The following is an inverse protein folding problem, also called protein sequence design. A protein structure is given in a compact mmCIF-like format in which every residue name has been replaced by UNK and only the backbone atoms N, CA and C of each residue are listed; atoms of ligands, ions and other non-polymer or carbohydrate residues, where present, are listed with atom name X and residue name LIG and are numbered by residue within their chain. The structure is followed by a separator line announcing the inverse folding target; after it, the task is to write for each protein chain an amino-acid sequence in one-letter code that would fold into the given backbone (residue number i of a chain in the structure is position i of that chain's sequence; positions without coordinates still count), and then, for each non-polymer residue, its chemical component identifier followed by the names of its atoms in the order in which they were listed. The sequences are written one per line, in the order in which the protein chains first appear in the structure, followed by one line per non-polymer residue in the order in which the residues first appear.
data_IF_309678122007
#
_entry.id   IF_309678122007
#
_cell.length_a   1.000
_cell.length_b   1.000
_cell.length_c   1.000
_cell.angle_alpha   90.00
_cell.angle_beta   90.00
_cell.angle_gamma   90.00
#
_symmetry.space_group_name_H-M   'P 1'
#
loop_
_entity.id
_entity.type
_entity.pdbx_description
1 polymer ?
#
# COMPACT_ATOMS: atom_id res chain seq x y z
N UNK A 1 14.17 33.62 23.57
CA UNK A 1 14.34 32.67 23.69
C UNK A 1 13.55 31.69 22.62
N UNK A 2 13.72 30.99 21.53
CA UNK A 2 13.52 30.40 21.07
C UNK A 2 13.20 28.95 21.69
N UNK A 3 12.19 28.24 22.35
CA UNK A 3 11.88 27.20 23.09
C UNK A 3 12.62 26.12 22.66
N UNK A 4 13.01 25.20 22.76
CA UNK A 4 13.68 23.92 22.25
C UNK A 4 12.35 22.98 21.98
N UNK A 5 11.51 23.02 20.66
CA UNK A 5 10.66 22.15 20.59
C UNK A 5 11.06 20.76 20.77
N UNK A 6 9.62 20.30 21.31
CA UNK A 6 9.96 18.37 22.12
C UNK A 6 10.20 17.79 21.01
N UNK A 7 11.11 16.25 20.75
CA UNK A 7 11.15 15.62 20.02
C UNK A 7 9.95 15.12 19.16
N UNK A 8 9.36 14.63 20.24
CA UNK A 8 7.62 14.61 19.48
C UNK A 8 7.65 15.36 18.50
N UNK A 9 6.98 16.69 19.09
CA UNK A 9 6.47 17.42 17.93
C UNK A 9 7.38 17.95 16.77
N UNK A 10 8.33 17.56 16.42
CA UNK A 10 9.50 17.81 15.26
C UNK A 10 9.08 16.62 14.35
N UNK A 11 9.01 15.47 15.11
CA UNK A 11 8.56 14.53 14.03
C UNK A 11 7.44 14.27 13.75
N UNK A 12 6.58 14.57 14.23
CA UNK A 12 5.20 15.15 14.02
C UNK A 12 4.88 16.04 12.97
N UNK A 13 5.34 17.21 12.48
CA UNK A 13 5.52 18.15 12.05
C UNK A 13 6.04 17.54 10.63
N UNK A 14 7.09 16.89 10.66
CA UNK A 14 7.66 16.03 10.12
C UNK A 14 6.85 14.99 8.86
N UNK A 15 6.17 13.90 9.99
CA UNK A 15 5.04 13.13 9.15
C UNK A 15 4.14 13.90 8.56
N UNK A 16 2.68 15.06 9.36
CA UNK A 16 2.57 15.96 8.56
C UNK A 16 2.90 16.24 7.23
N UNK A 17 4.05 17.14 6.97
CA UNK A 17 4.67 18.02 5.76
C UNK A 17 5.03 16.56 4.70
N UNK A 18 5.12 14.99 5.28
CA UNK A 18 5.27 13.99 4.52
C UNK A 18 4.18 14.18 3.74
N UNK A 19 2.67 13.88 4.48
CA UNK A 19 2.07 12.83 3.99
C UNK A 19 0.93 14.46 3.34
N UNK A 20 1.69 15.70 3.53
CA UNK A 20 0.92 16.73 2.70
C UNK A 20 1.69 16.85 1.35
N UNK A 21 2.98 16.05 1.37
CA UNK A 21 3.39 16.34 0.13
C UNK A 21 2.92 15.16 -0.92
N UNK A 22 2.93 13.90 -0.42
CA UNK A 22 2.55 12.94 -0.63
C UNK A 22 0.71 13.59 -1.73
N UNK A 23 -0.13 13.90 -0.73
CA UNK A 23 -1.24 14.67 -1.03
C UNK A 23 -1.11 15.51 -2.08
N UNK A 24 -0.52 16.66 -2.40
CA UNK A 24 -0.13 17.43 -2.84
C UNK A 24 0.71 16.67 -4.60
N UNK A 25 1.06 15.96 -4.95
CA UNK A 25 1.79 15.15 -5.80
C UNK A 25 0.98 14.00 -6.50
N UNK A 26 -0.32 13.79 -5.33
CA UNK A 26 -1.23 12.75 -6.16
C UNK A 26 -2.33 13.15 -6.05
N UNK A 27 -2.79 14.43 -5.97
CA UNK A 27 -4.05 15.39 -6.21
C UNK A 27 -4.08 15.80 -7.32
N UNK A 28 -2.97 15.78 -9.00
CA UNK A 28 -3.42 15.97 -10.15
C UNK A 28 -5.41 14.80 -10.34
N UNK A 29 -6.18 15.34 -10.55
CA UNK A 29 -7.40 14.44 -11.26
C UNK A 29 -6.58 13.99 -12.22
N UNK A 30 -7.32 12.87 -12.73
CA UNK A 30 -6.75 12.16 -13.83
C UNK A 30 -7.28 13.08 -14.94
N UNK A 31 -7.24 13.36 -16.03
CA UNK A 31 -7.76 13.72 -17.23
C UNK A 31 -9.06 13.60 -17.52
N UNK A 32 -10.22 14.59 -17.39
CA UNK A 32 -11.58 14.62 -17.68
C UNK A 32 -11.74 13.18 -18.87
N UNK A 33 -12.45 12.61 -18.93
CA UNK A 33 -13.04 11.45 -19.63
C UNK A 33 -11.97 10.65 -20.10
N UNK A 34 -10.81 10.40 -18.90
CA UNK A 34 -10.16 8.92 -19.56
C UNK A 34 -10.79 7.72 -19.03
N UNK A 35 -11.92 7.78 -18.79
CA UNK A 35 -12.53 6.22 -18.02
C UNK A 35 -13.31 6.09 -19.61
N UNK A 36 -13.89 7.37 -19.97
CA UNK A 36 -14.64 7.31 -21.32
C UNK A 36 -13.89 6.36 -22.36
N UNK A 37 -12.48 7.33 -22.14
CA UNK A 37 -11.37 6.48 -23.39
C UNK A 37 -11.03 4.87 -23.26
N UNK A 38 -10.67 5.08 -22.23
CA UNK A 38 -10.41 3.47 -21.83
C UNK A 38 -11.15 2.73 -21.87
N UNK A 39 -12.71 2.72 -21.78
CA UNK A 39 -13.51 1.89 -22.02
C UNK A 39 -13.82 1.29 -23.88
N UNK A 40 -13.35 2.54 -24.44
CA UNK A 40 -13.58 2.28 -26.12
C UNK A 40 -12.24 1.26 -26.50
N UNK A 41 -10.85 1.03 -25.55
CA UNK A 41 -9.78 0.71 -25.96
C UNK A 41 -9.39 -1.00 -25.51
N UNK A 42 -10.46 -0.98 -23.93
CA UNK A 42 -10.13 -2.07 -23.29
C UNK A 42 -11.68 -2.93 -22.95
N UNK A 43 -11.70 -4.17 -23.84
CA UNK A 43 -12.91 -5.23 -23.71
C UNK A 43 -13.11 -5.26 -22.32
N UNK A 44 -15.04 -5.00 -22.08
CA UNK A 44 -15.48 -4.71 -20.67
C UNK A 44 -15.01 -6.36 -20.30
N UNK A 45 -15.13 -7.72 -20.68
CA UNK A 45 -14.49 -8.48 -20.30
C UNK A 45 -13.16 -8.59 -19.49
N UNK A 46 -12.12 -7.85 -20.19
CA UNK A 46 -10.75 -8.24 -19.42
C UNK A 46 -11.12 -6.83 -18.31
N UNK A 47 -11.72 -5.91 -18.05
CA UNK A 47 -11.95 -5.50 -16.93
C UNK A 47 -12.76 -6.21 -15.42
N UNK A 48 -14.17 -6.54 -16.09
CA UNK A 48 -14.51 -7.24 -14.87
C UNK A 48 -13.37 -8.44 -14.98
N UNK A 49 -12.76 -9.29 -15.91
CA UNK A 49 -11.63 -10.25 -14.82
C UNK A 49 -10.54 -10.05 -14.03
N UNK A 50 -10.16 -9.02 -14.60
CA UNK A 50 -9.14 -7.93 -13.65
C UNK A 50 -9.77 -8.18 -12.54
N UNK A 51 -10.89 -7.26 -11.95
CA UNK A 51 -11.63 -6.89 -11.11
C UNK A 51 -11.81 -7.95 -10.00
N UNK A 52 -12.15 -9.24 -10.82
CA UNK A 52 -12.66 -10.88 -10.12
C UNK A 52 -11.43 -11.51 -9.89
N UNK A 53 -9.71 -10.94 -10.49
CA UNK A 53 -8.99 -12.00 -10.20
C UNK A 53 -7.94 -10.65 -8.79
N UNK A 54 -8.15 -9.45 -8.45
CA UNK A 54 -7.86 -8.92 -7.22
C UNK A 54 -8.59 -9.55 -6.36
N UNK A 55 -10.04 -9.76 -6.83
CA UNK A 55 -10.63 -9.96 -5.24
C UNK A 55 -10.51 -11.23 -5.08
N UNK A 56 -10.49 -12.39 -5.89
CA UNK A 56 -10.44 -13.65 -5.52
C UNK A 56 -9.06 -14.05 -4.97
N UNK A 57 -7.81 -12.84 -5.20
CA UNK A 57 -6.45 -13.29 -5.13
C UNK A 57 -6.46 -12.59 -3.04
N UNK A 58 -6.93 -11.30 -2.86
CA UNK A 58 -6.78 -10.75 -1.79
C UNK A 58 -7.56 -11.95 -0.83
N UNK A 59 -9.33 -12.58 -1.52
CA UNK A 59 -9.80 -13.63 -0.50
C UNK A 59 -8.59 -14.63 -0.19
N UNK A 60 -8.11 -15.34 -1.41
CA UNK A 60 -6.85 -16.14 -0.57
C UNK A 60 -5.73 -16.01 -0.11
N UNK A 61 -5.58 -14.95 -0.12
CA UNK A 61 -4.51 -14.26 0.84
C UNK A 61 -4.77 -14.08 2.39
N UNK A 62 -6.02 -13.20 2.42
CA UNK A 62 -6.16 -13.27 3.74
C UNK A 62 -6.68 -14.44 4.15
N UNK A 63 -7.58 -15.43 3.80
CA UNK A 63 -7.80 -16.72 4.45
C UNK A 63 -6.81 -17.39 4.57
N UNK A 64 -5.67 -18.02 3.76
CA UNK A 64 -4.65 -19.08 3.96
C UNK A 64 -3.39 -18.37 3.44
N UNK A 65 -2.58 -17.32 2.50
CA UNK A 65 -1.31 -16.93 2.06
C UNK A 65 -1.10 -15.88 3.30
N UNK A 66 -1.61 -15.20 4.44
CA UNK A 66 -0.50 -14.72 5.21
C UNK A 66 0.56 -15.62 5.73
N UNK A 67 0.03 -16.73 6.17
CA UNK A 67 1.57 -17.58 6.95
C UNK A 67 2.02 -17.58 6.16
N UNK A 68 2.32 -17.67 4.50
CA UNK A 68 3.33 -18.22 3.20
C UNK A 68 4.12 -16.84 3.15
N UNK A 69 3.45 -15.45 3.48
CA UNK A 69 3.90 -14.71 3.22
C UNK A 69 4.58 -13.86 4.56
N UNK A 70 4.59 -14.75 5.46
CA UNK A 70 5.15 -14.70 7.04
C UNK A 70 6.50 -15.31 6.99
N UNK A 71 6.30 -16.31 6.21
CA UNK A 71 7.28 -17.25 6.50
C UNK A 71 9.07 -16.44 5.47
N UNK A 72 8.43 -15.36 4.68
CA UNK A 72 9.43 -14.54 3.87
C UNK A 72 10.07 -13.76 4.44
N UNK A 73 9.66 -13.46 6.09
CA UNK A 73 9.89 -12.29 6.54
C UNK A 73 10.32 -12.82 8.27
N UNK A 74 11.19 -12.26 9.24
CA UNK A 74 11.02 -12.46 10.40
C UNK A 74 9.86 -11.88 11.50
N UNK A 75 8.91 -12.53 11.71
CA UNK A 75 7.73 -11.19 12.22
C UNK A 75 8.25 -11.08 14.02
N UNK A 76 8.87 -12.13 14.21
CA UNK A 76 9.24 -12.45 15.40
C UNK A 76 9.89 -11.26 15.97
N UNK A 77 11.19 -11.43 15.13
CA UNK A 77 12.27 -10.30 15.43
C UNK A 77 11.90 -8.59 14.77
N UNK A 78 10.97 -8.42 14.03
CA UNK A 78 10.60 -6.88 13.64
C UNK A 78 9.46 -6.72 14.88
N UNK A 79 8.44 -7.77 15.33
CA UNK A 79 7.71 -7.27 17.20
C UNK A 79 9.15 -6.73 18.42
N UNK A 80 10.11 -7.61 17.74
CA UNK A 80 11.21 -7.53 19.31
C UNK A 80 11.76 -6.15 18.53
N UNK A 81 12.23 -5.71 17.59
CA UNK A 81 13.01 -4.48 17.16
C UNK A 81 11.73 -3.49 18.01
N UNK A 82 10.77 -3.23 17.46
CA UNK A 82 9.74 -2.45 17.71
C UNK A 82 9.79 -2.38 19.10
N UNK A 83 9.45 -3.18 20.35
CA UNK A 83 9.73 -3.23 21.62
C UNK A 83 11.12 -2.81 21.61
N UNK A 84 12.06 -2.83 21.40
CA UNK A 84 13.14 -2.41 21.48
C UNK A 84 13.09 -0.57 21.07
N UNK A 85 12.96 -0.71 20.24
CA UNK A 85 12.88 0.86 19.94
C UNK A 85 11.73 1.62 20.33
N UNK A 86 10.52 1.29 21.14
CA UNK A 86 9.65 1.95 21.91
C UNK A 86 10.56 1.71 23.04
N UNK A 87 10.67 1.58 24.00
CA UNK A 87 11.90 1.42 25.63
C UNK A 87 12.99 2.50 25.03
N UNK A 88 13.54 2.40 23.70
CA UNK A 88 14.39 3.29 24.05
C UNK A 88 13.55 4.95 23.76
N UNK A 89 13.12 4.67 23.10
CA UNK A 89 12.08 6.02 23.20
C UNK A 89 11.65 7.08 23.88
N UNK A 90 11.11 6.05 25.10
CA UNK A 90 10.58 6.57 26.45
C UNK A 90 11.65 6.98 27.12
N UNK A 91 12.90 6.05 27.37
CA UNK A 91 13.86 6.49 28.27
C UNK A 91 14.71 7.63 27.31
N UNK A 92 15.12 8.00 26.30
CA UNK A 92 15.92 8.60 25.96
C UNK A 92 15.51 10.01 24.82
N UNK A 93 13.73 10.08 25.05
CA UNK A 93 13.22 11.57 24.47
C UNK A 93 13.71 11.89 23.34
N UNK A 94 14.34 11.19 22.31
CA UNK A 94 15.37 12.14 20.98
C UNK A 94 14.53 11.71 20.21
N UNK A 95 14.88 12.76 19.13
CA UNK A 95 14.38 12.46 17.52
C UNK A 95 14.97 11.13 16.60
N UNK A 96 16.80 11.18 17.34
CA UNK A 96 17.33 10.04 17.17
C UNK A 96 16.42 8.42 17.60
N UNK A 97 15.86 8.47 18.33
CA UNK A 97 15.03 7.26 18.76
C UNK A 97 13.63 7.27 18.39
N UNK A 98 13.05 8.04 18.18
CA UNK A 98 12.10 8.09 17.32
C UNK A 98 11.65 7.84 15.80
N UNK A 99 12.66 7.91 15.04
CA UNK A 99 12.96 7.93 14.12
C UNK A 99 13.94 6.58 13.74
N UNK A 100 13.77 5.48 14.70
CA UNK A 100 14.45 4.46 14.54
C UNK A 100 13.36 3.46 13.81
N UNK A 101 11.95 3.54 14.43
CA UNK A 101 11.02 3.19 13.39
C UNK A 101 11.00 3.57 11.93
N UNK A 102 10.83 4.54 11.73
CA UNK A 102 11.10 4.82 10.16
C UNK A 102 12.49 4.20 9.60
N UNK A 103 13.10 4.33 10.10
CA UNK A 103 14.80 4.02 9.49
C UNK A 103 14.20 2.24 9.28
N UNK A 104 13.91 1.38 10.33
CA UNK A 104 13.02 0.16 10.28
C UNK A 104 12.28 -0.16 8.73
N UNK A 105 10.97 0.44 8.97
CA UNK A 105 10.25 0.55 8.37
C UNK A 105 10.89 0.54 6.81
N UNK A 106 11.50 1.90 6.40
CA UNK A 106 12.28 2.19 5.30
C UNK A 106 13.31 1.09 4.90
N UNK A 107 13.98 0.75 5.46
CA UNK A 107 14.83 -1.05 5.33
C UNK A 107 14.05 -1.75 5.05
N UNK A 108 13.16 -2.36 4.86
CA UNK A 108 11.94 -3.41 4.71
C UNK A 108 11.11 -2.90 3.51
N UNK A 109 10.98 -1.58 3.49
CA UNK A 109 10.53 -1.06 2.10
C UNK A 109 11.63 -1.00 0.77
N UNK A 110 12.71 -0.76 0.77
CA UNK A 110 13.81 -0.44 0.33
C UNK A 110 14.05 -1.82 -0.38
N UNK A 111 14.23 -3.07 0.58
CA UNK A 111 14.51 -4.26 0.44
C UNK A 111 13.59 -5.05 -0.70
N UNK A 112 12.00 -4.74 -0.50
CA UNK A 112 10.70 -5.02 -0.96
C UNK A 112 10.62 -4.54 -2.44
N UNK A 113 10.80 -3.36 -2.35
CA UNK A 113 11.19 -2.94 -4.25
C UNK A 113 12.05 -3.36 -5.19
N UNK A 114 13.36 -3.57 -4.12
CA UNK A 114 14.42 -4.20 -4.82
C UNK A 114 14.01 -6.11 -5.01
N UNK A 115 13.88 -6.49 -4.68
CA UNK A 115 13.01 -8.04 -4.93
C UNK A 115 12.16 -7.66 -5.98
N UNK A 116 10.83 -7.18 -5.75
CA UNK A 116 9.89 -6.68 -7.12
C UNK A 116 10.57 -6.11 -8.04
N UNK A 117 11.50 -5.58 -8.08
CA UNK A 117 12.26 -5.52 -9.46
C UNK A 117 13.11 -6.40 -9.95
N UNK A 118 13.37 -7.24 -9.38
CA UNK A 118 13.90 -8.57 -9.87
C UNK A 118 13.05 -9.54 -10.14
N UNK A 119 12.66 -10.15 -9.91
CA UNK A 119 10.68 -10.82 -9.94
C UNK A 119 10.07 -10.19 -11.11
N UNK A 120 9.96 -9.16 -11.04
CA UNK A 120 8.88 -8.87 -11.90
C UNK A 120 9.58 -8.68 -13.64
N UNK A 121 11.11 -8.61 -13.58
CA UNK A 121 11.89 -8.49 -14.58
C UNK A 121 11.94 -10.17 -15.10
N UNK A 122 12.01 -11.47 -14.40
CA UNK A 122 12.04 -12.30 -14.75
C UNK A 122 10.30 -13.21 -14.54
N UNK A 123 9.56 -12.51 -14.32
CA UNK A 123 8.26 -13.15 -14.84
C UNK A 123 7.48 -12.34 -16.10
N UNK A 124 8.00 -11.29 -16.36
CA UNK A 124 7.26 -10.38 -17.62
C UNK A 124 7.91 -11.25 -19.04
N UNK A 125 8.26 -12.33 -18.84
CA UNK A 125 8.57 -12.91 -20.04
C UNK A 125 7.92 -13.64 -20.29
N UNK A 126 6.91 -14.37 -19.59
CA UNK A 126 6.01 -15.73 -19.75
C UNK A 126 4.70 -15.50 -19.95
N UNK A 127 4.66 -13.79 -20.07
CA UNK A 127 3.55 -13.50 -21.22
C UNK A 127 1.92 -14.16 -20.64
N UNK A 128 1.34 -14.31 -19.65
CA UNK A 128 0.40 -14.76 -18.63
C UNK A 128 0.14 -13.89 -17.75
N UNK A 129 -0.62 -12.79 -18.19
CA UNK A 129 -0.89 -11.49 -17.39
C UNK A 129 -1.71 -11.76 -15.68
N UNK A 130 -2.53 -13.22 -15.78
CA UNK A 130 -3.03 -13.03 -14.59
C UNK A 130 -2.62 -14.42 -13.35
N UNK A 131 -1.86 -14.96 -13.56
CA UNK A 131 -0.97 -15.74 -12.28
C UNK A 131 0.03 -15.01 -11.48
N UNK A 132 0.26 -13.61 -12.06
CA UNK A 132 1.08 -12.62 -11.63
C UNK A 132 0.00 -11.96 -10.01
N UNK A 133 -0.58 -11.92 -10.39
CA UNK A 133 -1.40 -10.89 -9.42
C UNK A 133 -1.37 -11.30 -7.96
N UNK A 134 -1.68 -12.73 -7.72
CA UNK A 134 -1.82 -13.20 -6.48
C UNK A 134 -0.13 -12.99 -5.73
N UNK A 135 0.67 -13.02 -6.70
CA UNK A 135 2.23 -12.94 -6.37
C UNK A 135 2.89 -11.39 -5.81
N UNK A 136 2.14 -10.58 -7.00
CA UNK A 136 2.01 -8.94 -6.77
C UNK A 136 1.42 -8.91 -5.60
N UNK A 137 0.09 -8.96 -5.41
CA UNK A 137 -0.40 -8.72 -3.81
C UNK A 137 0.67 -9.25 -2.79
N UNK A 138 0.66 -10.57 -2.59
CA UNK A 138 1.83 -11.24 -1.83
C UNK A 138 3.02 -10.25 -1.26
N UNK A 139 3.59 -9.80 -2.04
CA UNK A 139 4.89 -8.65 -2.47
C UNK A 139 4.09 -7.59 -1.52
N UNK A 140 3.35 -7.11 -2.04
CA UNK A 140 2.81 -5.90 -1.36
C UNK A 140 2.43 -5.40 -0.46
N UNK A 141 1.87 -6.87 0.19
CA UNK A 141 0.80 -7.10 1.45
C UNK A 141 2.16 -7.40 2.60
N UNK A 142 3.58 -8.40 2.14
CA UNK A 142 4.51 -8.43 3.30
C UNK A 142 5.31 -7.00 3.42
N UNK A 143 5.30 -6.09 2.34
CA UNK A 143 5.58 -4.67 2.10
C UNK A 143 4.98 -3.45 3.63
N UNK A 144 4.15 -3.72 3.61
CA UNK A 144 2.85 -3.32 4.26
C UNK A 144 3.01 -4.05 5.96
N UNK A 145 2.88 -5.16 5.57
CA UNK A 145 3.11 -6.09 6.59
C UNK A 145 4.31 -5.51 7.50
N UNK A 146 5.62 -5.43 7.23
CA UNK A 146 6.50 -5.24 7.62
C UNK A 146 6.64 -3.99 8.35
N UNK A 147 5.86 -2.98 7.81
CA UNK A 147 5.94 -1.71 7.98
C UNK A 147 5.13 -1.51 8.86
N UNK A 148 4.08 -2.10 9.28
CA UNK A 148 3.10 -2.08 10.22
C UNK A 148 3.44 -2.61 11.69
N UNK A 149 4.11 -3.45 11.05
CA UNK A 149 4.90 -4.57 12.76
C UNK A 149 6.27 -3.65 13.24
N UNK A 150 6.89 -2.86 12.51
CA UNK A 150 7.89 -1.87 12.82
C UNK A 150 7.17 -0.62 13.19
N UNK A 151 6.16 -0.18 13.37
CA UNK A 151 5.25 0.58 13.98
C UNK A 151 4.61 0.07 15.21
N UNK A 152 4.60 -1.05 15.08
CA UNK A 152 3.39 -1.83 16.35
C UNK A 152 2.42 -2.44 16.56
N UNK A 153 1.76 -2.31 14.87
CA UNK A 153 0.32 -2.40 14.42
C UNK A 153 0.20 -4.05 14.26
N UNK A 154 -0.22 -4.61 13.82
CA UNK A 154 -0.72 -6.36 13.59
C UNK A 154 -1.46 -5.84 12.32
N UNK A 155 -2.06 -7.04 11.60
CA UNK A 155 -2.67 -7.27 10.53
C UNK A 155 -3.48 -8.88 10.67
N UNK A 156 -3.57 -9.06 12.32
CA UNK A 156 -4.35 -10.45 11.72
C UNK A 156 -5.65 -10.83 12.30
N UNK A 157 -6.62 -9.21 12.56
CA UNK A 157 -8.13 -9.15 13.04
C UNK A 157 -8.49 -8.61 11.72
N UNK A 158 -9.94 -8.81 11.18
CA UNK A 158 -10.12 -8.54 10.02
C UNK A 158 -10.23 -6.64 10.07
N UNK A 159 -10.39 -6.50 10.95
CA UNK A 159 -10.29 -4.81 10.89
C UNK A 159 -9.22 -4.29 10.54
N UNK A 160 -8.49 -4.80 11.26
CA UNK A 160 -6.45 -4.40 10.82
C UNK A 160 -6.54 -4.83 9.40
N UNK A 161 -7.29 -5.94 8.74
CA UNK A 161 -7.08 -6.10 7.01
C UNK A 161 -8.24 -5.24 6.49
N UNK A 162 -9.03 -4.68 7.11
CA UNK A 162 -10.31 -3.33 6.53
C UNK A 162 -8.75 -2.24 6.66
N UNK A 163 -7.76 -2.35 7.15
CA UNK A 163 -7.67 -0.83 7.45
C UNK A 163 -6.25 -1.14 6.20
N UNK A 164 -5.53 -2.04 6.11
CA UNK A 164 -4.41 -2.14 4.96
C UNK A 164 -5.20 -1.95 3.77
N UNK A 165 -6.77 -2.67 3.48
CA UNK A 165 -6.84 -2.22 2.39
C UNK A 165 -7.45 -0.95 1.73
N UNK A 166 -8.03 -0.38 3.35
CA UNK A 166 -8.56 1.19 3.08
C UNK A 166 -7.18 1.93 3.03
N UNK A 167 -6.16 1.62 3.26
CA UNK A 167 -4.53 2.35 3.32
C UNK A 167 -4.63 2.17 1.49
N UNK A 168 -4.33 0.39 0.96
CA UNK A 168 -4.04 0.30 -0.48
C UNK A 168 -4.99 1.23 -1.27
N UNK A 169 -6.62 1.32 -1.19
CA UNK A 169 -7.68 2.22 -1.82
C UNK A 169 -6.63 3.27 -1.82
N UNK A 170 -7.01 3.80 -0.51
CA UNK A 170 -6.29 5.63 -0.73
C UNK A 170 -5.00 6.07 -1.26
N UNK A 171 -3.85 5.38 -1.09
CA UNK A 171 -2.72 5.61 -2.26
C UNK A 171 -2.96 5.23 -3.41
N UNK A 172 -4.34 4.38 -3.92
CA UNK A 172 -4.33 4.73 -5.33
C UNK A 172 -5.34 5.65 -6.04
N UNK A 173 -6.22 5.94 -4.78
CA UNK A 173 -6.87 7.21 -5.45
C UNK A 173 -6.37 8.75 -5.41
N UNK A 174 -7.37 9.46 -6.32
CA UNK A 174 -7.01 10.89 -6.93
C UNK A 174 -7.94 12.16 -6.69
N UNK A 175 -7.48 12.97 -6.32
CA UNK A 175 -8.55 14.04 -6.50
C UNK A 175 -9.15 14.52 -5.16
N UNK A 176 -10.76 14.87 -5.02
CA UNK A 176 -11.15 14.73 -3.86
C UNK A 176 -11.37 13.54 -2.88
N UNK A 177 -11.29 12.53 -3.82
CA UNK A 177 -11.35 10.74 -3.24
C UNK A 177 -10.12 10.29 -2.45
N UNK A 178 -9.24 10.81 -2.95
CA UNK A 178 -7.92 10.87 -2.41
C UNK A 178 -7.98 11.76 -0.93
N UNK A 179 -8.28 12.68 -1.26
CA UNK A 179 -8.65 13.66 0.37
C UNK A 179 -9.81 13.37 1.44
N UNK A 180 -10.83 12.95 0.78
CA UNK A 180 -11.63 11.94 1.54
C UNK A 180 -11.21 10.42 2.15
N UNK A 181 -10.76 9.80 1.86
CA UNK A 181 -10.44 8.53 1.98
C UNK A 181 -9.24 9.01 3.14
N UNK A 182 -8.38 9.86 2.75
CA UNK A 182 -7.06 10.17 3.55
C UNK A 182 -7.72 10.95 4.59
N UNK A 183 -8.61 11.16 5.15
CA UNK A 183 -9.39 11.89 6.06
C UNK A 183 -10.07 10.74 7.01
N UNK A 184 -10.92 9.96 6.13
CA UNK A 184 -11.19 8.76 6.96
C UNK A 184 -10.55 7.78 8.04
N UNK A 185 -8.85 7.26 7.06
CA UNK A 185 -7.76 6.79 7.41
C UNK A 185 -7.54 7.78 8.72
N UNK A 186 -7.28 8.77 8.97
CA UNK A 186 -6.99 10.04 10.17
C UNK A 186 -7.90 9.64 10.81
N UNK A 187 -8.99 9.96 10.84
CA UNK A 187 -9.90 9.57 11.62
C UNK A 187 -10.04 8.26 12.81
N UNK A 188 -9.65 7.48 11.43
CA UNK A 188 -9.98 6.36 12.33
C UNK A 188 -8.56 5.89 13.19
N UNK A 189 -7.20 6.21 12.67
CA UNK A 189 -6.14 6.08 13.55
C UNK A 189 -6.40 7.23 15.14
N UNK A 190 -6.64 8.17 14.57
CA UNK A 190 -6.96 9.11 15.87
C UNK A 190 -8.12 8.77 17.24
N UNK A 191 -9.57 8.45 16.82
CA UNK A 191 -10.46 8.30 17.35
C UNK A 191 -10.82 6.60 17.99
N UNK A 192 -10.26 5.73 17.37
CA UNK A 192 -10.10 4.21 17.13
C UNK A 192 -11.51 3.80 16.98
N UNK A 193 -11.93 4.18 16.14
CA UNK A 193 -13.43 4.16 15.23
C UNK A 193 -12.92 2.83 14.37
N UNK A 194 -14.02 2.42 14.19
CA UNK A 194 -14.19 0.88 13.37
C UNK A 194 -15.02 1.35 12.37
N UNK A 195 -14.46 1.02 10.85
CA UNK A 195 -14.78 0.72 10.03
C UNK A 195 -16.65 0.31 10.00
N UNK A 196 -17.24 0.86 9.44
CA UNK A 196 -18.83 0.65 9.20
C UNK A 196 -18.95 -0.30 7.69
N UNK A 197 -17.70 -1.04 7.05
CA UNK A 197 -17.88 -1.65 5.99
C UNK A 197 -17.73 -2.89 6.52
N UNK A 198 -18.06 -3.81 5.75
CA UNK A 198 -17.45 -4.94 5.77
C UNK A 198 -16.12 -5.30 5.27
N UNK A 199 -15.16 -6.64 5.33
CA UNK A 199 -13.94 -7.21 4.47
C UNK A 199 -14.18 -7.14 3.56
N UNK A 200 -15.28 -8.32 2.97
CA UNK A 200 -15.63 -8.32 1.95
C UNK A 200 -15.87 -7.03 0.65
N UNK A 201 -16.97 -6.04 1.36
CA UNK A 201 -16.96 -4.75 0.05
C UNK A 201 -15.61 -4.18 0.17
N UNK A 202 -14.67 -4.08 1.33
CA UNK A 202 -13.37 -3.34 1.41
C UNK A 202 -12.25 -3.89 0.31
N UNK A 203 -12.60 -5.40 0.36
CA UNK A 203 -11.37 -5.96 -0.81
C UNK A 203 -12.37 -5.58 -2.02
N UNK A 204 -13.48 -5.77 -2.14
CA UNK A 204 -14.06 -5.69 -3.69
C UNK A 204 -13.62 -3.55 -4.58
N UNK A 205 -13.95 -2.94 -3.17
CA UNK A 205 -13.39 -1.52 -3.64
C UNK A 205 -11.77 -1.18 -4.12
N UNK A 206 -10.93 -2.04 -3.20
CA UNK A 206 -9.39 -2.00 -3.66
C UNK A 206 -9.21 -2.58 -4.63
N UNK A 207 -9.87 -3.78 -4.90
CA UNK A 207 -9.81 -4.56 -6.03
C UNK A 207 -9.86 -3.72 -7.39
N UNK A 208 -11.33 -3.18 -6.95
CA UNK A 208 -11.41 -2.41 -8.35
C UNK A 208 -10.47 -0.52 -8.16
N UNK A 209 -10.20 -0.37 -7.27
CA UNK A 209 -8.95 0.43 -7.47
C UNK A 209 -7.60 0.08 -8.30
N UNK A 210 -7.52 -1.20 -7.65
CA UNK A 210 -5.97 -1.79 -8.61
C UNK A 210 -6.04 -2.05 -9.92
N UNK A 211 -7.58 -2.23 -10.18
CA UNK A 211 -7.89 -2.71 -11.55
C UNK A 211 -7.69 -1.29 -12.25
N UNK A 212 -8.74 -0.59 -11.87
CA UNK A 212 -8.46 1.06 -12.79
C UNK A 212 -7.19 1.48 -13.31
N UNK A 213 -6.34 1.28 -11.81
CA UNK A 213 -5.34 2.03 -12.06
C UNK A 213 -4.06 1.18 -13.12
N UNK A 214 -4.24 0.09 -12.81
CA UNK A 214 -3.26 -0.90 -14.15
C UNK A 214 -3.89 -0.79 -15.23
N UNK A 215 -5.24 -0.56 -15.47
CA UNK A 215 -5.61 -0.34 -16.70
C UNK A 215 -5.49 1.05 -17.44
N UNK A 216 -5.73 2.20 -16.48
CA UNK A 216 -5.14 3.35 -16.84
C UNK A 216 -3.87 3.78 -17.36
N UNK A 217 -2.21 2.94 -16.38
CA UNK A 217 -1.10 3.66 -16.24
C UNK A 217 -0.60 2.95 -18.16
N UNK A 218 -1.41 1.31 -18.27
CA UNK A 218 -1.16 0.51 -19.81
C UNK A 218 -1.83 1.42 -20.75
N UNK A 219 -3.26 2.49 -20.37
CA UNK A 219 -3.49 3.24 -21.52
C UNK A 219 -2.62 4.56 -22.28
N UNK A 220 -2.01 4.91 -20.64
CA UNK A 220 -0.76 6.23 -20.79
C UNK A 220 -0.05 5.60 -21.60
N UNK A 221 0.65 4.74 -21.43
CA UNK A 221 1.96 4.12 -21.83
C UNK A 221 1.56 3.02 -23.30
N UNK A 222 0.46 3.81 -24.05
CA UNK A 222 0.03 2.90 -24.72
C UNK A 222 0.43 1.53 -25.40
N UNK A 223 0.23 1.21 -24.78
CA UNK A 223 0.82 -0.63 -24.44
C UNK A 223 -0.47 -1.58 -24.76
N UNK A 224 -0.56 -2.29 -25.52
CA UNK A 224 -1.45 -3.40 -25.23
C UNK A 224 -1.58 -4.30 -24.46
N UNK A 225 -3.22 -4.05 -24.04
CA UNK A 225 -3.57 -4.38 -22.85
C UNK A 225 -3.79 -6.10 -22.35
N UNK A 226 -3.32 -6.75 -24.00
CA UNK A 226 -3.24 -8.34 -23.88
C UNK A 226 -1.79 -8.29 -23.72
N UNK A 227 -1.45 -9.28 -22.69
CA UNK A 227 -0.14 -9.91 -22.12
C UNK A 227 0.74 -9.45 -21.31
N UNK A 228 0.76 -8.19 -20.43
CA UNK A 228 1.74 -7.68 -19.85
C UNK A 228 0.93 -6.99 -18.75
N UNK A 229 0.94 -8.21 -17.32
CA UNK A 229 0.63 -8.11 -15.80
C UNK A 229 2.48 -8.38 -15.87
N UNK A 230 3.08 -7.24 -15.29
CA UNK A 230 4.34 -7.59 -14.61
C UNK A 230 5.08 -6.71 -15.49
N UNK A 231 6.23 -6.50 -13.88
CA UNK A 231 7.29 -5.37 -14.27
C UNK A 231 7.24 -3.98 -13.95
N UNK A 232 7.25 -3.07 -14.62
CA UNK A 232 7.24 -1.67 -14.22
C UNK A 232 5.98 -1.16 -14.00
N UNK A 233 5.00 -1.74 -14.18
CA UNK A 233 3.98 -1.19 -13.46
C UNK A 233 3.47 -1.28 -12.26
N UNK A 234 4.07 -2.96 -11.61
CA UNK A 234 4.04 -3.06 -10.60
C UNK A 234 4.98 -2.28 -9.69
N UNK A 235 5.97 -2.38 -9.99
CA UNK A 235 7.16 -1.17 -8.94
C UNK A 235 6.68 0.31 -8.87
N UNK A 236 5.82 1.21 -9.27
CA UNK A 236 4.98 2.05 -9.36
C UNK A 236 3.95 2.06 -8.40
N UNK A 237 3.10 0.72 -8.55
CA UNK A 237 1.85 1.09 -7.38
C UNK A 237 2.77 0.78 -6.71
N UNK A 238 3.38 -0.33 -6.27
CA UNK A 238 3.94 -1.10 -5.08
C UNK A 238 4.96 0.33 -4.45
N UNK A 239 5.78 1.11 -5.07
CA UNK A 239 6.19 2.08 -4.53
C UNK A 239 5.48 3.54 -4.19
N UNK A 240 4.14 3.62 -4.82
CA UNK A 240 3.35 4.57 -4.69
C UNK A 240 2.62 4.51 -3.23
N UNK A 241 1.94 3.12 -3.13
CA UNK A 241 1.15 1.79 -1.62
C UNK A 241 2.47 2.53 -0.35
N UNK A 242 3.96 1.86 -1.14
CA UNK A 242 4.81 1.44 0.26
C UNK A 242 4.96 3.14 0.43
N UNK A 243 5.15 4.23 -0.53
CA UNK A 243 5.32 5.15 0.16
C UNK A 243 4.34 6.01 0.98
N UNK A 244 3.00 5.78 0.79
CA UNK A 244 1.78 6.30 1.47
C UNK A 244 1.71 5.44 3.28
N UNK A 245 2.36 4.52 2.86
CA UNK A 245 1.83 3.36 4.85
C UNK A 245 3.08 3.57 4.73
#
# INVERSE_FOLDING_TARGET
MKGKQNPVEKEWAAVVKAEERFLRHAMPARTAGWQEKITRYVPQKLETTLHAAFYKAFELIFDRGTPVIEKTYQREKKEQNYKINAYTAEVRDTRHALRAFGREAGASRNLNLAVSAVEGVGMGFFGLGLPDIPLFLGVLLKSIYEVALSYGYTYDTQEEQIFILKLIETALSHGEQLAQNNMELNLWMREERTFSISRNEQIRRTSDALAGELLYLKFVQGLPVVGMVGGVSDMVYQKRISDYA
#
